data_IF_802314186292
#
_entry.id   IF_802314186292
#
_cell.length_a   1.000
_cell.length_b   1.000
_cell.length_c   1.000
_cell.angle_alpha   90.00
_cell.angle_beta   90.00
_cell.angle_gamma   90.00
#
_symmetry.space_group_name_H-M   'P 1'
#
loop_
_entity.id
_entity.type
_entity.pdbx_description
1 polymer ?
#
# COMPACT_ATOMS: atom_id res chain seq x y z
N UNK A 1 -0.08 -3.51 9.73
CA UNK A 1 1.29 -2.70 8.45
C UNK A 1 0.64 -1.31 8.13
N UNK A 2 0.37 -2.13 6.92
CA UNK A 2 -0.66 -0.88 5.91
C UNK A 2 -1.57 -0.31 6.13
N UNK A 3 -2.46 -0.49 7.31
CA UNK A 3 -3.72 -0.05 8.07
C UNK A 3 -2.89 1.00 8.96
N UNK A 4 -1.43 0.56 9.81
CA UNK A 4 -1.31 1.44 10.32
C UNK A 4 -0.69 2.60 9.88
N UNK A 5 0.21 2.59 8.80
CA UNK A 5 0.82 3.34 7.89
C UNK A 5 -0.18 4.16 7.30
N UNK A 6 -0.93 3.63 6.98
CA UNK A 6 -2.47 5.00 6.27
C UNK A 6 -2.92 5.80 7.81
N UNK A 7 -2.39 4.53 8.83
CA UNK A 7 -3.18 5.31 9.88
C UNK A 7 -2.44 7.00 10.20
N UNK A 8 -1.05 6.30 10.16
CA UNK A 8 -0.37 7.56 10.70
C UNK A 8 -0.11 8.78 9.93
N UNK A 9 -0.23 8.53 8.25
CA UNK A 9 -0.56 9.83 7.34
C UNK A 9 -1.99 10.21 7.57
N UNK A 10 -2.89 9.98 8.80
CA UNK A 10 -4.31 10.73 8.66
C UNK A 10 -5.15 9.78 7.75
N UNK A 11 -4.52 9.50 6.22
CA UNK A 11 -5.76 8.49 5.38
C UNK A 11 -6.67 7.73 5.63
N UNK A 12 -7.35 8.49 4.75
CA UNK A 12 -8.87 6.36 4.51
C UNK A 12 -8.45 5.99 3.63
N UNK A 13 -9.26 4.84 3.62
CA UNK A 13 -9.11 3.95 2.36
C UNK A 13 -9.26 4.28 0.91
N UNK A 14 -10.16 5.08 1.04
CA UNK A 14 -10.47 5.87 -0.43
C UNK A 14 -9.44 6.97 -0.30
N UNK A 15 -8.96 7.73 0.40
CA UNK A 15 -7.85 8.54 0.20
C UNK A 15 -6.62 8.09 -0.21
N UNK A 16 -6.33 6.97 0.66
CA UNK A 16 -5.07 6.37 0.07
C UNK A 16 -4.98 5.71 -1.21
N UNK A 17 -6.51 5.24 -1.93
CA UNK A 17 -6.49 4.51 -3.67
C UNK A 17 -6.81 5.84 -4.35
N UNK A 18 -7.59 6.89 -3.83
CA UNK A 18 -7.05 8.52 -4.41
C UNK A 18 -5.63 8.96 -5.11
N UNK A 19 -4.91 8.81 -3.86
CA UNK A 19 -3.35 9.47 -3.93
C UNK A 19 -2.61 8.21 -4.48
N UNK A 20 -2.77 7.35 -4.82
CA UNK A 20 -2.54 6.34 -5.67
C UNK A 20 -2.72 6.54 -7.06
N UNK A 21 -3.98 6.56 -7.33
CA UNK A 21 -4.69 7.07 -8.56
C UNK A 21 -4.22 8.08 -9.76
N UNK A 22 -3.99 9.22 -8.36
CA UNK A 22 -3.44 10.76 -8.80
C UNK A 22 -2.07 10.67 -9.05
N UNK A 23 -1.17 9.87 -8.16
CA UNK A 23 0.38 9.66 -8.30
C UNK A 23 0.44 8.71 -9.73
N UNK A 24 0.00 7.42 -9.49
CA UNK A 24 0.21 6.73 -10.93
C UNK A 24 -0.07 6.85 -12.09
N UNK A 25 -1.42 8.04 -12.10
CA UNK A 25 -1.85 8.41 -13.04
C UNK A 25 -3.08 7.51 -14.19
N UNK A 26 -3.39 6.23 -13.03
CA UNK A 26 -3.82 5.46 -13.22
C UNK A 26 -4.99 5.09 -12.30
N UNK A 27 -6.34 5.19 -12.48
CA UNK A 27 -7.51 4.92 -11.83
C UNK A 27 -8.13 3.50 -11.34
N UNK A 28 -7.09 2.54 -11.76
CA UNK A 28 -7.01 1.38 -11.60
C UNK A 28 -7.82 0.52 -10.31
N UNK A 29 -7.06 1.38 -8.83
CA UNK A 29 -7.16 1.19 -7.85
C UNK A 29 -8.44 2.10 -6.97
N UNK A 30 -8.64 1.48 -6.13
CA UNK A 30 -10.03 1.15 -5.69
C UNK A 30 -9.96 1.03 -4.00
N UNK A 31 -11.11 1.62 -3.20
CA UNK A 31 -11.01 1.32 -1.74
C UNK A 31 -11.18 -0.08 -1.25
N UNK A 32 -11.38 -1.17 -2.33
CA UNK A 32 -11.53 -2.36 -2.02
C UNK A 32 -10.56 -3.22 -2.51
N UNK A 33 -9.70 -2.61 -3.49
CA UNK A 33 -8.00 -3.23 -3.33
C UNK A 33 -6.94 -3.24 -2.65
N UNK A 34 -7.62 -1.78 -1.75
CA UNK A 34 -6.59 -1.37 -0.50
C UNK A 34 -6.75 -2.38 0.91
N UNK A 35 -8.16 -2.90 0.91
CA UNK A 35 -8.55 -3.21 1.70
C UNK A 35 -8.15 -4.84 1.78
N UNK A 36 -8.42 -5.41 1.46
CA UNK A 36 -7.62 -6.97 0.20
C UNK A 36 -6.65 -6.71 0.95
N UNK A 37 -5.17 -5.54 0.47
CA UNK A 37 -4.11 -5.30 1.05
C UNK A 37 -3.64 -5.06 2.01
N UNK A 38 -4.61 -4.22 2.69
CA UNK A 38 -4.33 -4.36 4.42
C UNK A 38 -4.95 -6.20 5.34
N UNK A 39 -5.72 -6.25 4.78
CA UNK A 39 -5.98 -7.84 5.06
C UNK A 39 -4.78 -9.12 4.45
N UNK A 40 -4.58 -8.87 3.81
CA UNK A 40 -3.54 -9.92 3.43
C UNK A 40 -3.85 -10.94 2.17
N UNK A 41 -5.10 -10.70 1.60
CA UNK A 41 -5.76 -11.22 0.72
C UNK A 41 -5.31 -11.22 -0.50
N UNK A 42 -4.90 -10.27 -1.31
CA UNK A 42 -3.63 -9.95 -2.22
C UNK A 42 -2.43 -8.75 -2.15
N UNK A 43 -1.62 -9.64 -3.11
CA UNK A 43 -0.59 -9.22 -2.79
C UNK A 43 -0.18 -8.08 -4.08
N UNK A 44 0.09 -6.42 -3.55
CA UNK A 44 0.49 -5.42 -4.30
C UNK A 44 1.31 -5.94 -5.67
N UNK A 45 1.25 -5.70 -6.75
CA UNK A 45 2.64 -5.58 -7.44
C UNK A 45 3.26 -5.15 -7.81
N UNK A 46 4.17 -5.50 -8.36
CA UNK A 46 6.14 -4.23 -8.03
C UNK A 46 5.58 -3.02 -8.31
N UNK A 47 4.86 -2.96 -9.82
CA UNK A 47 4.03 -1.82 -9.93
C UNK A 47 3.75 -0.76 -8.71
N UNK A 48 2.46 -1.13 -8.07
CA UNK A 48 1.43 -0.58 -6.79
C UNK A 48 2.29 -0.74 -5.99
N UNK A 49 3.61 -1.31 -5.85
CA UNK A 49 4.61 -0.78 -4.33
C UNK A 49 5.40 0.35 -4.45
N UNK A 50 6.13 0.72 -5.80
CA UNK A 50 6.66 2.06 -6.29
C UNK A 50 5.66 3.03 -6.09
N UNK A 51 4.43 3.01 -6.26
CA UNK A 51 3.13 4.08 -5.72
C UNK A 51 3.45 4.30 -4.57
N UNK A 52 3.06 3.08 -3.54
CA UNK A 52 2.89 2.93 -2.21
C UNK A 52 3.90 3.55 -1.68
N UNK A 53 5.56 3.58 -1.79
CA UNK A 53 6.38 4.14 -1.62
C UNK A 53 5.97 5.81 -1.74
N UNK A 54 6.03 5.98 -3.21
CA UNK A 54 6.14 7.80 -3.18
C UNK A 54 4.42 8.08 -2.19
N UNK A 55 4.27 7.60 -2.38
CA UNK A 55 2.73 8.12 -1.47
C UNK A 55 2.41 8.62 -0.30
N UNK A 56 3.30 7.55 0.69
CA UNK A 56 3.70 7.40 1.78
C UNK A 56 4.82 8.03 2.32
N UNK A 57 5.35 8.64 1.45
CA UNK A 57 6.84 9.03 1.69
C UNK A 57 7.36 8.34 2.79
N UNK A 58 7.56 7.23 2.00
CA UNK A 58 8.45 6.36 2.90
C UNK A 58 10.03 5.92 2.09
N UNK A 59 10.88 6.13 2.72
CA UNK A 59 12.19 5.55 2.30
C UNK A 59 11.85 4.44 1.72
N UNK A 60 12.46 4.11 0.47
CA UNK A 60 12.71 3.05 -0.41
C UNK A 60 13.21 1.36 0.25
N UNK A 61 13.44 1.77 1.41
CA UNK A 61 14.05 0.84 2.43
C UNK A 61 12.62 0.17 3.27
N UNK A 62 12.12 0.63 4.13
CA UNK A 62 10.85 0.68 4.71
C UNK A 62 9.79 0.01 3.53
N UNK A 63 9.99 0.31 2.55
CA UNK A 63 8.91 -0.11 1.56
C UNK A 63 8.92 -2.06 1.55
N UNK A 64 10.58 -2.14 0.87
CA UNK A 64 11.16 -3.48 0.83
C UNK A 64 10.49 -4.49 2.35
N UNK A 65 11.16 -3.84 3.49
CA UNK A 65 11.06 -4.26 4.85
C UNK A 65 8.94 -4.06 4.86
N UNK A 66 8.55 -3.33 4.19
CA UNK A 66 6.74 -3.55 4.39
C UNK A 66 6.38 -4.86 3.72
N UNK A 67 7.21 -4.82 2.29
CA UNK A 67 7.12 -5.99 1.78
C UNK A 67 7.66 -7.12 2.14
N UNK A 68 8.78 -7.31 2.49
CA UNK A 68 9.39 -8.39 3.32
C UNK A 68 8.65 -8.83 4.42
N UNK A 69 7.94 -7.91 5.11
CA UNK A 69 7.08 -8.57 6.41
C UNK A 69 5.78 -8.63 5.76
N UNK A 70 5.39 -8.61 4.47
CA UNK A 70 3.46 -9.08 4.10
C UNK A 70 4.43 -10.39 3.48
N UNK A 71 5.53 -10.38 3.07
CA UNK A 71 6.20 -11.97 2.78
C UNK A 71 5.98 -12.86 3.85
N UNK A 72 6.71 -12.39 5.04
CA UNK A 72 7.35 -12.98 6.27
C UNK A 72 5.79 -13.60 7.17
N UNK A 73 4.66 -12.61 6.86
CA UNK A 73 3.44 -13.11 7.44
C UNK A 73 3.15 -14.04 6.83
N UNK A 74 3.42 -14.21 5.57
CA UNK A 74 3.65 -15.81 4.99
C UNK A 74 3.80 -17.42 5.16
N UNK A 75 5.15 -17.43 5.88
CA UNK A 75 5.74 -18.19 6.20
C UNK A 75 5.49 -18.80 7.85
N UNK A 76 4.47 -17.95 8.38
CA UNK A 76 3.83 -18.65 9.91
C UNK A 76 2.60 -19.11 9.75
#
# INVERSE_FOLDING_TARGET
>A
MLRELRSRHGLSQCGLAGQLNDASGNSSITRENISRWERGKRIPGPYWRKWLCAVLDLPQQDVDLAAAVARRTRRA
#
